data_IF_330110682231
#
_entry.id   IF_330110682231
#
_cell.length_a   1.000
_cell.length_b   1.000
_cell.length_c   1.000
_cell.angle_alpha   90.00
_cell.angle_beta   90.00
_cell.angle_gamma   90.00
#
_symmetry.space_group_name_H-M   'P 1'
#
loop_
_entity.id
_entity.type
_entity.pdbx_description
1 polymer ?
#
# COMPACT_ATOMS: atom_id res chain seq x y z
N UNK A 1 -16.25 9.69 -5.06
CA UNK A 1 -15.51 8.28 -5.20
C UNK A 1 -14.35 8.72 -6.08
N UNK A 2 -12.86 8.55 -5.37
CA UNK A 2 -12.02 8.76 -5.59
C UNK A 2 -11.40 7.69 -5.74
N UNK A 3 -11.47 6.82 -7.31
CA UNK A 3 -10.55 5.45 -7.33
C UNK A 3 -9.46 4.81 -6.37
N UNK A 4 -9.70 4.01 -5.42
CA UNK A 4 -8.38 3.32 -5.27
C UNK A 4 -7.37 3.11 -6.40
N UNK A 5 -6.49 3.84 -6.83
CA UNK A 5 -5.27 3.97 -7.28
C UNK A 5 -4.19 3.06 -7.03
N UNK A 6 -4.78 1.27 -6.94
CA UNK A 6 -3.40 0.70 -6.77
C UNK A 6 -2.95 0.35 -8.44
N UNK A 7 -1.78 1.32 -8.55
CA UNK A 7 -1.32 1.68 -10.00
C UNK A 7 -0.93 0.78 -10.71
N UNK A 8 -1.95 0.22 -11.75
CA UNK A 8 -2.13 -1.42 -12.54
C UNK A 8 -0.96 -1.14 -13.07
N UNK A 9 -0.40 0.14 -13.27
CA UNK A 9 1.54 -0.41 -13.74
C UNK A 9 2.32 -1.34 -12.98
N UNK A 10 2.30 -1.15 -11.17
CA UNK A 10 3.45 -2.25 -11.14
C UNK A 10 3.19 -3.77 -11.66
N UNK A 11 1.76 -3.89 -11.29
CA UNK A 11 1.50 -5.51 -11.66
C UNK A 11 1.78 -5.48 -12.85
N UNK A 12 1.46 -4.30 -13.88
CA UNK A 12 1.72 -5.17 -14.99
C UNK A 12 3.04 -4.88 -15.64
N UNK A 13 3.81 -4.15 -14.63
CA UNK A 13 5.19 -3.52 -15.04
C UNK A 13 6.07 -4.75 -14.47
N UNK A 14 5.70 -6.02 -13.05
CA UNK A 14 6.25 -6.64 -12.88
C UNK A 14 6.25 -7.97 -13.89
N UNK A 15 5.06 -8.15 -13.65
CA UNK A 15 4.24 -8.83 -14.97
C UNK A 15 5.03 -9.26 -15.95
N UNK A 16 5.27 -7.84 -16.61
CA UNK A 16 5.87 -7.75 -18.01
C UNK A 16 7.50 -7.90 -17.70
N UNK A 17 8.08 -7.67 -16.79
CA UNK A 17 9.55 -8.38 -16.39
C UNK A 17 10.09 -9.73 -16.25
N UNK A 18 8.77 -10.33 -15.64
CA UNK A 18 9.15 -11.72 -15.49
C UNK A 18 8.94 -12.29 -16.39
N UNK A 19 7.85 -11.69 -18.04
CA UNK A 19 7.94 -12.60 -19.10
C UNK A 19 9.35 -12.06 -19.41
N UNK A 20 9.77 -11.07 -19.97
CA UNK A 20 10.51 -10.78 -20.19
C UNK A 20 12.09 -11.76 -19.93
N UNK A 21 12.19 -12.09 -18.21
CA UNK A 21 13.24 -12.77 -17.80
C UNK A 21 13.06 -14.26 -18.17
N UNK A 22 11.88 -14.77 -18.30
CA UNK A 22 11.14 -16.07 -18.70
C UNK A 22 11.70 -16.29 -20.76
N UNK A 23 11.49 -15.44 -20.85
CA UNK A 23 11.18 -14.92 -22.74
C UNK A 23 13.03 -15.44 -23.05
N UNK A 24 13.70 -13.83 -22.19
CA UNK A 24 15.09 -14.49 -22.57
C UNK A 24 16.08 -15.37 -21.80
N UNK A 25 15.30 -15.94 -20.41
CA UNK A 25 15.78 -17.31 -20.34
C UNK A 25 16.16 -18.16 -21.13
N UNK A 26 14.31 -18.32 -21.47
CA UNK A 26 14.46 -19.76 -22.68
C UNK A 26 15.15 -19.28 -23.96
N UNK A 27 15.48 -18.24 -24.63
CA UNK A 27 15.98 -17.98 -25.97
C UNK A 27 17.57 -18.28 -25.48
N UNK A 28 18.34 -17.86 -24.22
CA UNK A 28 19.35 -18.23 -24.33
C UNK A 28 19.33 -19.26 -23.88
N UNK A 29 18.40 -20.50 -23.36
CA UNK A 29 18.11 -21.81 -23.31
C UNK A 29 18.92 -22.56 -25.14
N UNK A 30 18.15 -21.94 -25.42
CA UNK A 30 17.65 -22.78 -27.19
C UNK A 30 18.82 -22.13 -27.65
N UNK A 31 20.16 -20.90 -27.51
CA UNK A 31 20.84 -20.57 -28.32
C UNK A 31 22.04 -21.50 -27.59
N UNK A 32 21.94 -22.07 -26.44
CA UNK A 32 23.40 -22.43 -25.84
C UNK A 32 23.15 -24.07 -26.39
N UNK A 33 22.14 -24.53 -26.50
CA UNK A 33 21.52 -26.19 -27.24
C UNK A 33 22.33 -25.92 -28.84
N UNK A 34 21.50 -24.80 -29.02
CA UNK A 34 22.32 -24.47 -30.93
C UNK A 34 23.60 -24.33 -30.79
N UNK A 35 24.40 -23.55 -30.33
CA UNK A 35 25.68 -23.77 -30.38
C UNK A 35 26.51 -25.28 -29.48
N UNK A 36 25.91 -25.39 -28.79
CA UNK A 36 26.35 -26.95 -28.53
C UNK A 36 26.41 -28.30 -29.26
N UNK A 37 25.44 -28.67 -30.44
CA UNK A 37 25.23 -28.98 -31.50
C UNK A 37 26.13 -29.45 -32.45
N UNK A 38 27.00 -30.12 -32.90
CA UNK A 38 28.13 -30.47 -33.60
C UNK A 38 27.10 -30.14 -35.15
N UNK A 39 28.12 -29.43 -35.92
CA UNK A 39 28.15 -29.14 -37.19
C UNK A 39 28.51 -29.94 -37.90
N UNK A 40 29.39 -30.89 -37.74
CA UNK A 40 29.63 -31.79 -39.00
C UNK A 40 28.95 -33.41 -38.57
N UNK A 41 28.22 -33.03 -39.32
CA UNK A 41 27.52 -34.60 -39.75
C UNK A 41 28.44 -35.29 -41.04
N UNK A 42 29.37 -36.23 -40.29
CA UNK A 42 30.30 -36.58 -41.12
C UNK A 42 30.00 -37.77 -42.36
N UNK A 43 30.50 -37.90 -43.41
CA UNK A 43 30.32 -38.68 -44.47
C UNK A 43 30.56 -40.05 -44.50
N UNK A 44 29.40 -40.81 -44.07
CA UNK A 44 29.22 -41.86 -44.40
C UNK A 44 28.00 -43.21 -43.52
N UNK A 45 26.91 -43.28 -44.37
CA UNK A 45 26.01 -43.67 -43.75
C UNK A 45 26.16 -45.50 -42.91
N UNK A 46 27.11 -45.49 -42.99
CA UNK A 46 27.44 -46.99 -41.72
C UNK A 46 28.07 -46.79 -40.31
N UNK A 47 29.48 -46.09 -40.08
CA UNK A 47 30.02 -45.59 -39.26
C UNK A 47 28.71 -44.55 -38.50
N UNK A 48 27.53 -44.03 -39.14
CA UNK A 48 26.65 -43.07 -38.58
C UNK A 48 25.82 -44.02 -37.66
N UNK A 49 25.36 -45.02 -37.74
CA UNK A 49 24.26 -45.57 -36.87
C UNK A 49 24.58 -46.24 -35.61
N UNK A 50 25.96 -46.06 -34.58
CA UNK A 50 26.43 -46.55 -33.85
C UNK A 50 26.95 -45.11 -33.18
N UNK A 51 27.25 -44.06 -33.79
CA UNK A 51 27.65 -42.91 -33.70
C UNK A 51 26.59 -42.12 -33.34
N UNK A 52 25.49 -42.36 -33.75
CA UNK A 52 24.46 -41.57 -33.56
C UNK A 52 23.65 -42.10 -32.47
N UNK A 53 23.75 -42.83 -31.63
CA UNK A 53 22.89 -43.84 -30.96
C UNK A 53 24.09 -42.88 -29.28
N UNK A 54 25.55 -42.81 -29.41
CA UNK A 54 26.35 -42.37 -28.05
C UNK A 54 25.96 -40.69 -28.48
N UNK A 55 26.00 -40.20 -30.06
CA UNK A 55 25.92 -38.72 -30.04
C UNK A 55 24.18 -38.27 -29.56
N UNK A 56 23.38 -38.95 -29.48
CA UNK A 56 22.58 -38.51 -29.18
C UNK A 56 21.78 -38.54 -27.93
N UNK A 57 22.58 -39.50 -27.17
CA UNK A 57 22.72 -39.29 -25.43
C UNK A 57 23.25 -38.15 -24.73
N UNK A 58 24.41 -38.32 -25.58
CA UNK A 58 25.70 -37.10 -24.82
C UNK A 58 24.87 -35.61 -25.32
N UNK A 59 24.10 -35.62 -26.51
CA UNK A 59 23.23 -34.41 -26.89
C UNK A 59 22.46 -34.10 -25.73
N UNK A 60 21.31 -35.24 -25.49
CA UNK A 60 20.08 -35.64 -24.70
C UNK A 60 20.80 -34.76 -23.36
N UNK A 61 21.82 -35.63 -22.71
CA UNK A 61 22.59 -34.91 -21.65
C UNK A 61 22.67 -33.75 -21.52
N UNK A 62 23.72 -33.37 -22.68
CA UNK A 62 24.61 -32.05 -22.50
C UNK A 62 22.85 -30.87 -22.42
N UNK A 63 21.88 -31.28 -23.27
CA UNK A 63 20.58 -30.31 -23.23
C UNK A 63 19.91 -30.13 -21.97
N UNK A 64 19.95 -31.36 -21.46
CA UNK A 64 18.98 -31.68 -20.21
C UNK A 64 19.58 -30.54 -19.09
N UNK A 65 21.27 -30.80 -19.13
CA UNK A 65 22.00 -30.19 -18.12
C UNK A 65 21.94 -28.45 -18.67
N UNK A 66 21.56 -27.96 -19.94
CA UNK A 66 22.00 -26.58 -20.34
C UNK A 66 20.39 -26.21 -19.76
N UNK A 67 19.36 -26.81 -19.78
CA UNK A 67 17.90 -26.76 -19.29
C UNK A 67 17.30 -26.71 -18.19
N UNK A 68 18.10 -27.60 -17.22
CA UNK A 68 18.14 -27.19 -15.97
C UNK A 68 18.96 -26.20 -15.04
N UNK A 69 20.47 -25.94 -15.69
CA UNK A 69 20.91 -24.98 -14.81
C UNK A 69 20.31 -23.46 -15.51
N UNK A 70 19.51 -23.44 -16.42
CA UNK A 70 19.09 -22.25 -16.76
C UNK A 70 17.36 -22.01 -16.07
N UNK A 71 16.59 -23.14 -15.92
CA UNK A 71 15.70 -23.30 -15.16
C UNK A 71 15.94 -22.83 -13.47
N UNK A 72 16.78 -23.31 -13.32
CA UNK A 72 16.82 -23.01 -11.65
C UNK A 72 17.58 -21.62 -11.87
N UNK A 73 18.34 -20.89 -12.51
CA UNK A 73 18.53 -19.64 -12.79
C UNK A 73 17.23 -18.43 -13.11
N UNK A 74 16.44 -18.98 -13.86
CA UNK A 74 15.27 -18.25 -14.20
C UNK A 74 14.43 -18.78 -12.43
N UNK A 75 14.12 -19.83 -12.07
CA UNK A 75 13.10 -20.16 -10.93
C UNK A 75 13.74 -19.01 -9.87
N UNK A 76 15.25 -19.78 -9.58
CA UNK A 76 15.57 -18.68 -8.31
C UNK A 76 15.85 -16.85 -8.59
N UNK A 77 16.35 -16.63 -9.84
CA UNK A 77 15.73 -14.69 -9.74
C UNK A 77 14.19 -14.46 -9.84
N UNK A 78 12.95 -15.11 -10.68
CA UNK A 78 11.73 -14.81 -9.90
C UNK A 78 11.49 -15.04 -8.75
N UNK A 79 12.28 -16.27 -7.94
CA UNK A 79 11.58 -16.03 -6.19
C UNK A 79 12.46 -14.93 -5.68
N UNK A 80 13.79 -14.42 -6.05
CA UNK A 80 14.15 -13.06 -5.55
C UNK A 80 13.36 -12.12 -5.68
N UNK A 81 12.83 -12.04 -7.31
CA UNK A 81 12.42 -10.66 -7.24
C UNK A 81 11.17 -10.34 -6.83
N UNK A 82 10.00 -11.52 -6.49
CA UNK A 82 9.13 -11.86 -5.78
C UNK A 82 9.26 -11.13 -4.19
N UNK A 83 10.28 -11.67 -3.48
CA UNK A 83 10.60 -11.56 -2.53
C UNK A 83 10.84 -10.29 -2.23
N UNK A 84 11.76 -9.60 -3.10
CA UNK A 84 12.07 -7.92 -3.01
C UNK A 84 11.08 -7.39 -2.93
N UNK A 85 10.27 -7.76 -3.96
CA UNK A 85 9.02 -7.01 -4.03
C UNK A 85 7.98 -6.90 -2.97
N UNK A 86 7.78 -8.19 -2.54
CA UNK A 86 7.29 -8.33 -1.31
C UNK A 86 7.39 -7.50 -0.02
N UNK A 87 8.52 -7.41 0.02
CA UNK A 87 9.07 -6.36 1.02
C UNK A 87 8.87 -5.17 0.71
N UNK A 88 8.79 -4.49 -0.51
CA UNK A 88 8.04 -2.44 -0.15
C UNK A 88 6.73 -2.89 -0.39
N UNK A 89 6.18 -3.67 0.34
CA UNK A 89 4.34 -3.48 0.09
C UNK A 89 4.32 -3.47 2.03
N UNK A 90 4.88 -4.71 2.07
CA UNK A 90 5.11 -5.60 3.61
C UNK A 90 5.44 -4.41 4.83
N UNK A 91 6.48 -3.77 4.77
CA UNK A 91 7.33 -2.85 5.62
C UNK A 91 5.93 -1.31 5.77
N UNK A 92 5.32 -0.28 4.77
CA UNK A 92 4.54 0.62 4.63
C UNK A 92 3.32 -0.12 5.00
N UNK A 93 2.75 -1.39 4.38
CA UNK A 93 1.63 -1.80 5.50
C UNK A 93 1.30 -1.93 6.49
N UNK A 94 2.37 -2.48 7.14
CA UNK A 94 2.40 -2.62 8.41
C UNK A 94 2.62 -0.84 9.29
N UNK A 95 3.22 0.02 8.70
CA UNK A 95 3.15 1.01 8.99
C UNK A 95 2.00 1.87 9.52
N UNK A 96 0.86 1.58 8.25
CA UNK A 96 0.12 2.01 7.62
C UNK A 96 -1.32 1.44 8.82
N UNK A 97 -1.01 0.09 9.24
CA UNK A 97 -1.99 -0.79 9.86
C UNK A 97 -1.88 0.32 11.33
N UNK A 98 -0.25 0.51 11.74
CA UNK A 98 -0.11 1.09 13.09
C UNK A 98 -0.74 2.12 13.07
N UNK A 99 -0.59 3.09 12.24
CA UNK A 99 -0.46 4.37 12.83
C UNK A 99 -1.98 4.63 12.43
N UNK A 100 -3.12 3.98 11.94
CA UNK A 100 -4.48 3.49 11.79
C UNK A 100 -5.11 3.21 13.30
N UNK A 101 -4.65 2.37 13.63
CA UNK A 101 -4.54 1.99 15.16
C UNK A 101 -4.22 3.25 16.09
N UNK A 102 -3.31 3.41 15.89
CA UNK A 102 -2.82 4.93 16.98
C UNK A 102 -3.82 6.22 16.45
N UNK A 103 -4.87 6.41 15.37
CA UNK A 103 -5.64 7.08 15.34
C UNK A 103 -7.49 6.61 15.53
N UNK A 104 -7.44 5.24 15.57
CA UNK A 104 -8.52 4.84 16.48
C UNK A 104 -8.52 5.25 17.86
N UNK A 105 -7.50 5.03 18.90
CA UNK A 105 -7.03 5.78 19.97
C UNK A 105 -7.06 7.23 20.36
N UNK A 106 -7.11 8.44 19.19
CA UNK A 106 -7.58 9.31 19.50
C UNK A 106 -6.34 10.13 19.10
N UNK A 107 -5.33 9.61 18.77
CA UNK A 107 -3.81 10.34 18.54
C UNK A 107 -3.66 10.66 17.03
N UNK A 108 -4.47 11.62 17.10
CA UNK A 108 -5.09 12.42 16.06
C UNK A 108 -3.85 13.31 15.09
N UNK A 109 -2.45 13.81 16.13
CA UNK A 109 -0.99 14.39 15.50
C UNK A 109 -0.53 14.31 14.63
N UNK A 110 -0.43 12.68 13.95
CA UNK A 110 0.32 12.15 13.35
C UNK A 110 0.05 12.40 11.82
N UNK A 111 1.29 12.62 10.93
CA UNK A 111 1.27 12.75 9.67
C UNK A 111 1.84 11.29 8.77
N UNK A 112 1.06 10.22 8.08
CA UNK A 112 1.40 9.37 7.74
C UNK A 112 1.93 9.24 6.34
N UNK A 113 3.91 9.69 6.27
CA UNK A 113 4.39 9.51 4.86
C UNK A 113 5.04 8.71 4.63
N UNK A 114 4.52 8.43 3.15
CA UNK A 114 5.51 7.00 2.50
C UNK A 114 6.67 8.00 1.50
N UNK A 115 7.47 7.32 0.97
CA UNK A 115 8.55 7.82 0.28
C UNK A 115 7.64 7.63 -1.28
N UNK A 116 7.86 8.27 -2.20
CA UNK A 116 7.67 8.79 -3.49
C UNK A 116 7.25 7.68 -4.18
N UNK A 117 7.95 6.31 -4.05
CA UNK A 117 7.98 5.00 -4.63
C UNK A 117 7.45 3.60 -3.74
N UNK A 118 6.60 3.96 -2.63
CA UNK A 118 5.79 3.01 -2.15
C UNK A 118 4.19 3.41 -2.56
N UNK A 119 3.90 1.50 -2.51
CA UNK A 119 3.03 1.21 -3.08
C UNK A 119 1.44 1.61 -2.36
N UNK A 120 1.45 2.31 -1.48
CA UNK A 120 0.56 3.13 -0.57
C UNK A 120 0.26 4.17 -0.15
N UNK A 121 0.85 4.95 -1.11
CA UNK A 121 0.76 6.61 -0.44
C UNK A 121 -1.28 7.06 -1.08
N UNK A 122 -1.71 6.72 -1.80
CA UNK A 122 -2.91 7.31 -1.60
C UNK A 122 -3.64 6.80 -0.26
N UNK A 123 -3.71 5.31 0.46
CA UNK A 123 -4.12 5.05 0.92
C UNK A 123 -3.87 5.99 2.57
N UNK A 124 -2.47 6.14 2.54
CA UNK A 124 -1.67 6.99 3.55
C UNK A 124 -2.79 8.35 3.42
N UNK A 125 -2.82 8.92 2.34
CA UNK A 125 -3.11 10.24 2.07
C UNK A 125 -5.01 10.25 2.62
N UNK A 126 -5.86 8.97 2.18
CA UNK A 126 -6.79 8.99 3.20
C UNK A 126 -6.88 8.97 4.13
N UNK A 127 -5.98 8.62 4.89
CA UNK A 127 -6.13 8.24 6.05
C UNK A 127 -5.67 9.17 7.16
N UNK A 128 -4.50 10.32 6.69
CA UNK A 128 -4.54 11.36 7.48
C UNK A 128 -5.42 12.64 6.87
N UNK A 129 -6.42 12.78 5.92
CA UNK A 129 -7.58 13.08 5.43
C UNK A 129 -8.30 12.92 6.47
N UNK A 130 -8.67 11.65 7.10
CA UNK A 130 -9.25 10.99 8.11
C UNK A 130 -9.21 11.71 9.38
N UNK A 131 -7.99 11.57 9.62
CA UNK A 131 -6.96 12.15 11.02
C UNK A 131 -7.51 13.29 11.47
N UNK A 132 -7.18 14.08 10.05
CA UNK A 132 -7.59 15.61 10.15
C UNK A 132 -9.17 16.30 10.38
N UNK A 133 -9.89 15.49 9.75
CA UNK A 133 -11.28 15.87 9.99
C UNK A 133 -11.87 15.58 11.00
N UNK A 134 -10.84 14.01 12.00
CA UNK A 134 -11.47 14.27 13.54
C UNK A 134 -10.62 15.50 14.32
N UNK A 135 -9.33 15.63 13.96
CA UNK A 135 -8.74 16.83 14.92
C UNK A 135 -9.87 17.71 14.60
N UNK A 136 -10.15 18.53 13.65
CA UNK A 136 -10.77 19.59 13.45
C UNK A 136 -12.23 19.47 14.08
N UNK A 137 -13.08 18.22 14.31
CA UNK A 137 -14.11 18.26 15.20
C UNK A 137 -13.78 18.19 16.19
N UNK A 138 -12.72 17.56 16.46
CA UNK A 138 -12.38 17.38 18.42
C UNK A 138 -12.06 19.21 18.37
N UNK A 139 -11.36 20.03 17.80
CA UNK A 139 -11.35 21.18 17.98
C UNK A 139 -12.83 21.91 18.32
N UNK A 140 -13.31 21.81 17.87
CA UNK A 140 -14.54 22.33 17.18
C UNK A 140 -15.78 22.03 18.61
N UNK A 141 -15.22 21.18 18.88
CA UNK A 141 -16.62 20.27 20.11
C UNK A 141 -15.67 20.89 21.43
N UNK A 142 -14.52 21.05 21.70
CA UNK A 142 -13.33 21.32 22.40
C UNK A 142 -13.68 23.05 22.84
N UNK A 143 -14.12 23.85 21.54
CA UNK A 143 -14.13 25.37 21.47
C UNK A 143 -15.28 25.40 21.84
N UNK A 144 -16.15 24.99 21.92
CA UNK A 144 -18.06 24.94 21.82
C UNK A 144 -18.27 24.58 23.65
N UNK A 145 -17.71 23.79 24.08
CA UNK A 145 -17.28 23.51 25.24
C UNK A 145 -16.35 24.74 25.97
N UNK A 146 -15.46 25.07 25.91
CA UNK A 146 -15.01 26.23 26.54
C UNK A 146 -16.04 27.86 26.29
N UNK A 147 -16.92 27.84 25.38
CA UNK A 147 -17.61 29.21 25.06
C UNK A 147 -18.95 28.63 26.16
N UNK A 148 -19.19 27.51 26.39
CA UNK A 148 -20.59 27.27 27.10
C UNK A 148 -19.72 27.37 28.99
N UNK A 149 -18.52 26.77 29.23
CA UNK A 149 -17.94 27.10 30.40
C UNK A 149 -18.00 28.58 30.55
N UNK A 150 -18.08 29.61 29.93
CA UNK A 150 -17.27 31.35 29.82
C UNK A 150 -18.86 31.75 29.66
N UNK A 151 -20.01 31.27 29.49
CA UNK A 151 -20.91 31.88 29.27
C UNK A 151 -22.08 31.35 30.49
N UNK A 152 -21.71 30.16 30.76
CA UNK A 152 -22.50 29.83 32.50
C UNK A 152 -21.67 30.34 33.53
N UNK A 153 -20.60 30.17 33.53
CA UNK A 153 -19.80 31.59 34.35
C UNK A 153 -20.56 33.16 34.43
N UNK A 154 -20.67 33.46 33.17
CA UNK A 154 -21.12 34.87 33.24
C UNK A 154 -22.57 34.78 33.34
N UNK A 155 -23.49 33.79 33.24
CA UNK A 155 -24.66 33.65 33.55
C UNK A 155 -24.67 33.57 35.32
N UNK A 156 -24.28 32.92 35.85
CA UNK A 156 -23.97 33.03 37.24
C UNK A 156 -24.03 34.27 37.78
N UNK A 157 -22.79 34.69 37.70
CA UNK A 157 -22.55 36.88 38.00
C UNK A 157 -23.63 37.08 37.65
N UNK A 158 -24.46 37.11 36.60
CA UNK A 158 -25.30 38.31 36.18
C UNK A 158 -26.50 38.19 37.14
N UNK A 159 -27.00 36.54 38.15
CA UNK A 159 -27.68 35.55 38.67
C UNK A 159 -27.19 36.45 39.87
N UNK A 160 -26.02 36.78 40.35
CA UNK A 160 -25.56 37.22 41.55
C UNK A 160 -25.91 38.69 42.00
N UNK A 161 -25.49 39.16 40.95
CA UNK A 161 -25.53 40.73 41.02
C UNK A 161 -27.50 41.20 40.20
N UNK A 162 -28.41 40.18 40.24
CA UNK A 162 -29.37 41.12 40.25
C UNK A 162 -30.01 41.71 39.22
N UNK A 163 -28.80 41.32 38.05
CA UNK A 163 -29.18 41.56 36.94
C UNK A 163 -31.00 40.91 36.40
N UNK A 164 -31.00 42.09 34.97
CA UNK A 164 -32.23 41.83 34.57
C UNK A 164 -32.55 40.95 33.72
N UNK A 165 -33.92 40.25 34.28
CA UNK A 165 -34.32 38.55 33.72
C UNK A 165 -34.01 38.58 31.62
N UNK A 166 -33.99 39.66 30.94
CA UNK A 166 -33.17 39.88 29.62
C UNK A 166 -32.41 39.13 29.44
N UNK A 167 -31.31 39.73 30.52
CA UNK A 167 -29.86 39.47 29.99
C UNK A 167 -29.26 37.92 30.42
N UNK A 168 -29.89 37.77 31.75
CA UNK A 168 -30.45 35.75 31.97
C UNK A 168 -30.57 34.86 30.66
N UNK A 169 -31.86 35.41 30.15
CA UNK A 169 -32.14 34.42 29.12
C UNK A 169 -31.37 34.69 27.78
N UNK A 170 -30.99 36.06 28.04
CA UNK A 170 -30.29 36.38 26.62
C UNK A 170 -29.03 34.72 26.51
N UNK A 171 -28.64 34.95 27.72
CA UNK A 171 -27.05 34.21 27.79
C UNK A 171 -27.55 32.68 27.97
N UNK A 172 -28.55 32.38 28.12
CA UNK A 172 -29.51 30.95 28.07
C UNK A 172 -29.37 30.84 27.19
N UNK A 173 -29.88 31.52 26.12
CA UNK A 173 -30.03 31.64 25.01
C UNK A 173 -28.82 30.99 24.22
N UNK A 174 -28.03 31.69 24.63
CA UNK A 174 -26.40 31.45 23.58
C UNK A 174 -25.87 29.84 24.03
N UNK A 175 -26.00 29.76 25.49
CA UNK A 175 -25.60 28.37 25.57
C UNK A 175 -26.77 27.26 25.05
N UNK A 176 -27.72 27.16 24.36
CA UNK A 176 -28.85 25.95 24.02
C UNK A 176 -28.08 26.19 22.66
N UNK A 177 -27.52 27.59 22.11
CA UNK A 177 -27.01 27.71 20.43
C UNK A 177 -26.17 26.46 20.46
N UNK A 178 -24.82 27.05 21.69
CA UNK A 178 -23.37 26.52 21.56
C UNK A 178 -23.53 24.84 21.46
N UNK A 179 -24.65 24.53 22.65
CA UNK A 179 -25.37 23.00 22.94
C UNK A 179 -25.56 21.89 21.30
N UNK A 180 -26.84 22.97 20.69
CA UNK A 180 -27.31 22.33 19.22
C UNK A 180 -25.93 22.42 18.59
N UNK A 181 -25.01 22.93 18.65
CA UNK A 181 -23.37 23.25 17.91
C UNK A 181 -22.88 21.69 18.11
N UNK A 182 -22.65 21.49 19.30
CA UNK A 182 -22.35 20.00 19.65
C UNK A 182 -22.68 18.93 19.03
N UNK A 183 -24.30 18.67 18.81
CA UNK A 183 -25.19 18.13 18.66
C UNK A 183 -25.31 17.77 17.47
N UNK A 184 -24.92 18.56 16.35
CA UNK A 184 -24.87 19.17 15.42
C UNK A 184 -23.00 18.13 14.92
N UNK A 185 -22.19 18.50 15.88
CA UNK A 185 -20.90 17.67 15.35
C UNK A 185 -20.90 16.29 15.91
N UNK A 186 -21.31 16.30 16.91
CA UNK A 186 -21.73 14.76 17.10
C UNK A 186 -22.30 13.68 16.22
N UNK A 187 -23.40 14.33 15.30
CA UNK A 187 -24.39 13.43 14.67
C UNK A 187 -24.08 13.63 12.86
N UNK A 188 -22.83 14.12 13.09
CA UNK A 188 -22.04 13.98 11.36
C UNK A 188 -20.95 12.95 12.08
N UNK A 189 -20.28 12.61 13.21
CA UNK A 189 -19.59 11.45 12.93
C UNK A 189 -20.56 9.63 13.53
N UNK A 190 -20.99 9.77 12.21
CA UNK A 190 -22.31 8.46 12.21
C UNK A 190 -21.30 7.55 12.94
N UNK A 191 -22.14 7.18 14.08
CA UNK A 191 -22.31 6.02 14.65
C UNK A 191 -23.44 4.84 13.69
#
# INVERSE_FOLDING_TARGET
MQTFSSRPFYRTQLFFLTLLIVVFGAALAAAGVFLALPRDLGDGYGAVLSTVKVLEKALLGKAVAIYAVMALFIAGTVVLLHLFYSHRIAGPAYRLAREAGSIGQGKLKGEIRFRRKDSLTDMADALNQAAERYRDRVTEARHALSIIEAKTESVAHLIQRGESAPAVEQALRDVTGQLQKIESVIAEVRT
#
